data_IF_906865130481
#
_entry.id   IF_906865130481
#
_cell.length_a   1.000
_cell.length_b   1.000
_cell.length_c   1.000
_cell.angle_alpha   90.00
_cell.angle_beta   90.00
_cell.angle_gamma   90.00
#
_symmetry.space_group_name_H-M   'P 1'
#
loop_
_entity.id
_entity.type
_entity.pdbx_description
1 polymer ?
#
# COMPACT_ATOMS: atom_id res chain seq x y z
N UNK A 1 30.96 6.21 17.48
CA UNK A 1 32.19 6.73 16.73
C UNK A 1 32.10 7.09 15.07
N UNK A 2 31.53 7.71 14.51
CA UNK A 2 31.45 7.69 13.19
C UNK A 2 32.79 7.60 12.41
N UNK A 3 32.27 6.34 11.48
CA UNK A 3 33.80 6.05 10.32
C UNK A 3 33.78 6.39 9.28
N UNK A 4 33.28 7.67 8.75
CA UNK A 4 33.32 7.90 7.36
C UNK A 4 33.88 9.99 7.98
N UNK A 5 34.56 9.96 6.55
CA UNK A 5 34.50 11.78 6.82
C UNK A 5 33.35 12.24 6.16
N UNK A 6 33.36 13.64 6.24
CA UNK A 6 32.36 14.96 5.84
C UNK A 6 32.13 14.62 4.65
N UNK A 7 33.54 14.51 3.92
CA UNK A 7 33.63 14.20 2.15
C UNK A 7 32.57 12.75 2.10
N UNK A 8 33.36 12.03 2.58
CA UNK A 8 32.56 10.48 2.25
C UNK A 8 31.00 10.50 2.58
N UNK A 9 31.11 11.03 3.41
CA UNK A 9 29.33 10.94 4.07
C UNK A 9 28.48 11.75 2.95
N UNK A 10 28.92 12.73 2.56
CA UNK A 10 28.31 13.70 1.40
C UNK A 10 28.19 12.97 -0.03
N UNK A 11 29.48 12.44 -0.56
CA UNK A 11 28.75 11.46 -1.44
C UNK A 11 28.48 10.10 -1.56
N UNK A 12 28.36 9.37 -0.34
CA UNK A 12 27.19 8.85 0.14
C UNK A 12 25.77 9.42 -0.02
N UNK A 13 25.47 10.48 0.42
CA UNK A 13 23.99 10.81 0.63
C UNK A 13 23.91 11.16 -0.58
N UNK A 14 24.88 11.88 -1.82
CA UNK A 14 24.81 12.51 -2.50
C UNK A 14 24.30 11.09 -3.91
N UNK A 15 24.78 9.86 -3.62
CA UNK A 15 24.67 8.52 -4.24
C UNK A 15 22.87 8.05 -4.34
N UNK A 16 22.35 8.45 -3.39
CA UNK A 16 21.23 7.82 -3.20
C UNK A 16 20.19 8.45 -4.61
N UNK A 17 19.70 7.68 -4.51
CA UNK A 17 18.37 7.94 -5.66
C UNK A 17 17.12 7.95 -4.99
N UNK A 18 16.71 9.36 -5.47
CA UNK A 18 15.04 9.24 -4.97
C UNK A 18 14.12 8.71 -6.02
N UNK A 19 14.45 8.03 -7.04
CA UNK A 19 13.52 7.18 -8.09
C UNK A 19 14.71 5.79 -8.65
N UNK A 20 13.07 5.28 -9.18
CA UNK A 20 14.40 3.99 -9.52
C UNK A 20 15.21 2.77 -8.84
N UNK A 21 15.03 2.92 -7.25
CA UNK A 21 15.98 2.46 -6.40
C UNK A 21 15.72 0.69 -6.53
N UNK A 22 16.70 -0.01 -6.20
CA UNK A 22 16.64 -1.66 -6.40
C UNK A 22 15.19 -2.24 -5.90
N UNK A 23 14.31 -2.12 -4.61
CA UNK A 23 13.21 -1.99 -4.31
C UNK A 23 12.29 -2.25 -5.18
N UNK A 24 11.83 -0.98 -5.58
CA UNK A 24 11.18 -0.43 -6.55
C UNK A 24 11.01 -1.19 -8.04
N UNK A 25 12.03 -1.10 -8.80
CA UNK A 25 12.50 -2.46 -9.54
C UNK A 25 11.89 -3.43 -9.33
N UNK A 26 12.56 -4.01 -8.15
CA UNK A 26 11.77 -5.43 -7.98
C UNK A 26 10.09 -5.37 -7.75
N UNK A 27 9.70 -4.71 -7.34
CA UNK A 27 8.08 -5.01 -7.17
C UNK A 27 7.47 -4.45 -8.46
N UNK A 28 8.30 -3.47 -9.24
CA UNK A 28 7.53 -3.35 -10.45
C UNK A 28 7.99 -4.56 -12.06
N UNK A 29 9.46 -5.30 -11.58
CA UNK A 29 9.08 -6.77 -12.60
C UNK A 29 8.18 -7.34 -11.80
N UNK A 30 7.76 -7.95 -10.33
CA UNK A 30 6.95 -8.80 -10.44
C UNK A 30 5.69 -8.17 -11.12
N UNK A 31 5.03 -7.49 -10.57
CA UNK A 31 4.19 -6.73 -10.92
C UNK A 31 3.60 -6.99 -12.32
N UNK A 32 4.73 -6.81 -13.45
CA UNK A 32 4.37 -6.82 -14.88
C UNK A 32 4.46 -8.00 -15.23
N UNK A 33 5.51 -9.43 -14.12
CA UNK A 33 5.45 -10.82 -14.75
C UNK A 33 3.99 -11.14 -14.23
N UNK A 34 3.33 -10.63 -13.44
CA UNK A 34 1.69 -11.50 -12.87
C UNK A 34 0.74 -10.78 -14.27
N UNK A 35 0.98 -9.80 -14.73
CA UNK A 35 0.02 -9.26 -15.75
C UNK A 35 -0.21 -8.15 -15.67
N UNK A 36 0.21 -7.53 -14.41
CA UNK A 36 -0.53 -5.86 -13.90
C UNK A 36 0.07 -4.72 -15.16
N UNK A 37 -0.48 -3.92 -15.30
CA UNK A 37 -0.16 -2.91 -16.57
C UNK A 37 -0.28 -1.87 -15.42
N UNK A 38 0.98 -0.77 -15.47
CA UNK A 38 0.80 0.35 -14.68
C UNK A 38 2.01 1.54 -15.36
N UNK A 39 1.98 3.15 -14.45
CA UNK A 39 2.55 3.78 -14.72
C UNK A 39 3.49 4.20 -13.47
N UNK A 40 4.99 5.08 -14.20
CA UNK A 40 5.85 4.99 -13.17
C UNK A 40 5.66 7.00 -13.09
N UNK A 41 5.66 7.35 -11.41
CA UNK A 41 6.43 8.94 -10.74
C UNK A 41 5.07 9.38 -11.75
N UNK A 42 3.58 9.40 -11.59
CA UNK A 42 2.84 10.31 -12.48
C UNK A 42 2.58 11.59 -11.84
N UNK A 43 3.03 12.88 -12.90
CA UNK A 43 3.46 14.15 -12.08
C UNK A 43 2.12 15.00 -11.65
N UNK A 44 1.24 14.06 -12.20
CA UNK A 44 0.06 14.62 -11.56
C UNK A 44 -1.22 14.16 -10.22
N UNK A 45 -0.48 13.47 -9.52
CA UNK A 45 -1.15 12.48 -8.76
C UNK A 45 -0.34 12.90 -7.11
N UNK A 46 -0.50 13.32 -5.94
CA UNK A 46 -0.35 13.79 -4.75
C UNK A 46 1.20 12.96 -4.88
N UNK A 47 2.15 13.18 -3.93
CA UNK A 47 3.30 12.11 -3.53
C UNK A 47 3.97 11.62 -4.64
N UNK A 48 3.59 11.75 -5.77
CA UNK A 48 4.38 11.01 -7.07
C UNK A 48 4.59 9.48 -6.65
N UNK A 49 3.43 9.00 -6.84
CA UNK A 49 3.72 7.63 -6.32
C UNK A 49 4.31 6.58 -6.92
N UNK A 50 5.78 5.61 -6.78
CA UNK A 50 6.62 5.09 -7.66
C UNK A 50 5.74 4.38 -8.88
N UNK A 51 4.53 3.67 -8.51
CA UNK A 51 3.76 2.34 -9.22
C UNK A 51 2.37 3.37 -9.42
N UNK A 52 1.37 3.48 -9.94
CA UNK A 52 0.32 3.81 -10.74
C UNK A 52 -0.66 2.54 -11.36
N UNK A 53 -1.91 2.10 -10.44
CA UNK A 53 -2.35 1.01 -11.21
C UNK A 53 -3.93 1.41 -11.74
N UNK A 54 -3.98 2.34 -12.88
CA UNK A 54 -5.19 2.40 -13.25
C UNK A 54 -6.16 1.94 -13.01
N UNK A 55 -5.97 0.61 -13.74
CA UNK A 55 -6.98 -0.44 -13.56
C UNK A 55 -7.69 -0.59 -12.18
N UNK A 56 -6.97 -0.87 -11.33
CA UNK A 56 -7.52 -0.88 -9.65
C UNK A 56 -7.59 0.17 -9.01
N UNK A 57 -7.93 1.05 -9.30
CA UNK A 57 -7.74 2.39 -8.65
C UNK A 57 -6.31 2.80 -7.89
N UNK A 58 -5.30 2.20 -7.72
CA UNK A 58 -4.83 2.12 -6.75
C UNK A 58 -3.12 2.47 -6.95
N UNK A 59 -2.36 2.74 -5.91
CA UNK A 59 -0.97 3.19 -6.18
C UNK A 59 -0.46 2.34 -4.81
N UNK A 60 0.99 2.33 -5.52
CA UNK A 60 1.77 2.43 -4.97
C UNK A 60 3.10 3.22 -4.37
N UNK A 61 3.47 3.29 -3.05
CA UNK A 61 4.84 3.68 -2.34
C UNK A 61 5.78 2.39 -2.25
N UNK A 62 6.78 2.64 -2.57
CA UNK A 62 7.89 1.71 -2.00
C UNK A 62 8.96 2.59 -1.06
N UNK A 63 8.83 2.64 0.09
CA UNK A 63 9.38 3.63 1.20
C UNK A 63 10.20 2.73 1.66
N UNK A 64 11.50 3.88 1.88
CA UNK A 64 12.82 3.24 2.94
C UNK A 64 12.84 3.35 4.26
N UNK A 65 12.93 2.06 4.66
CA UNK A 65 12.37 2.08 6.39
C UNK A 65 12.90 3.51 7.17
N UNK A 66 14.17 3.69 7.01
CA UNK A 66 15.13 5.09 7.72
C UNK A 66 14.21 6.10 7.23
N UNK A 67 13.95 6.24 5.82
CA UNK A 67 13.60 8.02 5.35
C UNK A 67 12.31 8.28 5.78
N UNK A 68 11.03 7.05 6.27
CA UNK A 68 9.59 7.33 6.35
C UNK A 68 9.17 6.52 7.36
N UNK A 69 10.50 6.82 8.26
CA UNK A 69 10.29 6.01 9.96
C UNK A 69 9.70 5.14 10.35
N UNK A 70 9.87 4.06 9.53
CA UNK A 70 9.18 3.08 9.41
C UNK A 70 9.47 2.40 11.33
N UNK A 71 8.08 2.15 11.88
CA UNK A 71 7.90 1.72 13.26
C UNK A 71 8.54 0.61 13.43
N UNK A 72 8.87 0.09 14.76
CA UNK A 72 9.25 -1.56 15.00
C UNK A 72 10.16 -1.76 14.29
N UNK A 73 10.61 -1.30 13.35
CA UNK A 73 11.51 -1.80 12.42
C UNK A 73 13.08 -2.12 12.34
N UNK A 74 13.82 -3.12 12.62
CA UNK A 74 15.30 -2.83 12.84
C UNK A 74 16.15 -1.99 11.77
N UNK A 75 15.20 -1.77 11.25
CA UNK A 75 16.10 -0.62 10.26
C UNK A 75 16.33 0.43 10.35
N UNK A 76 15.40 0.81 11.06
CA UNK A 76 14.72 2.44 11.79
C UNK A 76 15.21 2.57 12.41
N UNK A 77 16.83 2.98 12.35
CA UNK A 77 17.84 3.08 13.84
C UNK A 77 18.22 4.85 13.29
N UNK A 78 17.90 5.66 14.23
CA UNK A 78 18.21 6.72 14.50
C UNK A 78 19.81 7.29 14.73
N UNK A 79 20.37 8.04 13.50
CA UNK A 79 22.11 8.83 13.86
C UNK A 79 22.18 9.02 15.06
N UNK A 80 22.96 8.50 15.60
CA UNK A 80 23.73 8.91 17.35
C UNK A 80 24.44 10.58 16.93
N UNK A 81 24.45 10.89 15.59
CA UNK A 81 25.38 12.31 15.16
C UNK A 81 23.82 13.16 14.79
N UNK A 82 23.73 14.36 15.28
CA UNK A 82 22.43 15.34 15.10
C UNK A 82 21.31 14.69 14.73
N UNK A 83 20.77 14.12 16.03
CA UNK A 83 19.57 13.30 16.16
C UNK A 83 18.17 13.86 16.06
N UNK A 84 18.57 14.97 16.94
CA UNK A 84 17.41 15.82 16.52
C UNK A 84 16.88 16.56 15.11
N UNK A 85 18.31 16.88 14.13
CA UNK A 85 18.02 17.09 12.95
C UNK A 85 16.91 16.00 12.19
N UNK A 86 17.88 14.71 12.48
CA UNK A 86 17.18 13.46 11.88
C UNK A 86 15.65 13.77 12.36
N UNK A 87 15.47 13.66 13.47
CA UNK A 87 13.94 13.23 14.10
C UNK A 87 13.13 14.13 13.13
N UNK A 88 13.31 15.56 13.42
CA UNK A 88 12.59 16.60 13.16
C UNK A 88 12.35 16.22 11.60
N UNK A 89 13.32 15.74 10.38
CA UNK A 89 13.46 15.62 9.19
C UNK A 89 12.46 14.14 8.94
N UNK A 90 12.37 13.34 9.47
CA UNK A 90 11.87 12.33 9.66
C UNK A 90 10.29 12.37 9.40
N UNK A 91 9.90 12.91 10.91
CA UNK A 91 8.88 13.36 11.33
C UNK A 91 7.88 13.89 10.40
N UNK A 92 8.53 15.73 9.99
CA UNK A 92 8.06 15.76 8.76
C UNK A 92 7.86 15.17 7.05
N UNK A 93 8.40 14.08 6.94
CA UNK A 93 8.42 13.22 6.40
C UNK A 93 7.15 12.29 6.37
N UNK A 94 6.75 12.02 7.94
CA UNK A 94 5.99 11.49 7.99
C UNK A 94 4.45 12.35 7.79
N UNK A 95 4.78 13.29 8.20
CA UNK A 95 3.70 14.28 8.13
C UNK A 95 3.00 14.27 6.52
N UNK A 96 4.28 14.42 5.68
CA UNK A 96 3.92 15.08 4.40
C UNK A 96 3.46 13.44 3.84
N UNK A 97 3.84 12.57 3.96
CA UNK A 97 3.66 11.31 3.32
C UNK A 97 1.87 11.16 3.87
N UNK A 98 1.57 10.98 4.88
CA UNK A 98 0.20 11.25 5.55
C UNK A 98 -0.92 11.87 4.68
N UNK A 99 -0.65 13.27 4.79
CA UNK A 99 -1.49 14.43 4.09
C UNK A 99 -1.55 13.82 2.56
N UNK A 100 -0.59 13.32 1.81
CA UNK A 100 -0.13 12.99 0.49
C UNK A 100 -1.30 11.82 -0.12
N UNK A 101 -1.04 10.48 1.28
CA UNK A 101 -2.23 9.80 0.69
C UNK A 101 -3.25 9.69 1.30
N UNK A 102 -3.90 10.79 2.17
CA UNK A 102 -5.18 11.48 2.53
C UNK A 102 -5.67 12.27 0.93
N UNK A 103 -5.17 12.63 0.50
CA UNK A 103 -5.30 13.44 -0.88
C UNK A 103 -5.72 12.31 -1.96
N UNK A 104 -5.10 11.21 -1.94
CA UNK A 104 -5.22 10.64 -2.65
C UNK A 104 -6.24 9.55 -2.56
N UNK A 105 -6.59 9.60 -0.91
CA UNK A 105 -7.64 8.75 -0.83
C UNK A 105 -9.05 9.48 -0.53
N UNK A 106 -8.93 10.78 -1.21
CA UNK A 106 -10.03 11.90 -1.25
C UNK A 106 -10.34 11.83 -2.80
N UNK A 107 -9.48 11.76 -3.46
CA UNK A 107 -9.26 11.29 -4.83
C UNK A 107 -10.04 10.18 -5.05
N UNK A 108 -10.02 9.02 -4.21
CA UNK A 108 -10.54 7.25 -4.67
C UNK A 108 -9.91 6.78 -5.35
N UNK A 109 -8.50 7.00 -4.71
CA UNK A 109 -7.07 6.21 -4.99
C UNK A 109 -6.86 5.04 -3.74
N UNK A 110 -6.62 4.02 -3.78
CA UNK A 110 -6.43 2.77 -3.21
C UNK A 110 -4.77 3.18 -2.66
N UNK A 111 -4.42 3.29 -1.54
CA UNK A 111 -3.35 3.62 -1.19
C UNK A 111 -2.12 2.56 -0.78
N UNK A 112 -1.10 2.12 -1.08
CA UNK A 112 -0.86 0.63 -0.78
C UNK A 112 0.98 1.57 -0.56
N UNK A 113 1.39 0.97 0.74
CA UNK A 113 2.47 1.23 1.52
C UNK A 113 3.48 -0.07 1.35
N UNK A 114 4.51 -0.28 0.70
CA UNK A 114 5.46 -1.67 0.94
C UNK A 114 6.53 -0.95 1.16
N UNK A 115 7.00 -1.79 2.44
CA UNK A 115 8.41 -1.30 2.73
C UNK A 115 9.72 -1.89 2.55
N UNK A 116 11.10 -1.51 2.45
CA UNK A 116 11.98 -1.74 1.96
C UNK A 116 12.64 -3.29 2.77
N UNK A 117 12.30 -3.38 4.09
CA UNK A 117 12.53 -4.52 4.95
C UNK A 117 11.91 -5.42 4.32
N UNK A 118 10.58 -5.61 4.04
CA UNK A 118 9.42 -6.82 3.46
C UNK A 118 9.85 -7.03 2.17
N UNK A 119 10.73 -6.52 1.87
CA UNK A 119 11.68 -7.13 0.18
C UNK A 119 12.92 -7.49 0.23
N UNK A 120 13.24 -8.11 1.26
CA UNK A 120 14.44 -8.93 1.71
C UNK A 120 14.50 -10.17 1.29
N UNK A 121 15.32 -11.25 1.03
CA UNK A 121 15.14 -12.53 0.47
C UNK A 121 14.33 -13.14 1.12
N UNK A 122 14.18 -13.29 2.45
CA UNK A 122 13.81 -13.88 2.82
C UNK A 122 12.22 -13.79 3.15
N UNK A 123 11.60 -12.44 3.24
CA UNK A 123 10.02 -12.72 2.97
C UNK A 123 9.50 -11.65 1.82
N UNK A 124 10.23 -11.54 1.12
CA UNK A 124 9.89 -10.69 -0.10
C UNK A 124 8.67 -11.71 -1.33
N UNK A 125 8.90 -12.82 -1.04
CA UNK A 125 8.16 -13.87 -1.94
C UNK A 125 6.88 -13.45 -1.55
N UNK A 126 6.28 -14.02 -0.36
CA UNK A 126 4.79 -13.20 1.02
C UNK A 126 4.55 -11.85 0.74
N UNK A 127 5.58 -10.92 0.63
CA UNK A 127 5.15 -9.39 0.20
C UNK A 127 4.60 -9.68 -1.19
N UNK A 128 4.88 -9.77 -1.90
CA UNK A 128 4.75 -9.83 -3.35
C UNK A 128 3.45 -10.37 -3.70
N UNK A 129 3.37 -11.80 -3.19
CA UNK A 129 2.16 -12.95 -3.27
C UNK A 129 0.75 -11.71 -2.65
N UNK A 130 1.08 -11.09 -1.26
CA UNK A 130 0.23 -10.41 -0.74
C UNK A 130 -0.42 -9.10 -1.52
N UNK A 131 0.43 -8.58 -1.85
CA UNK A 131 0.63 -7.26 -2.84
C UNK A 131 -0.29 -7.35 -3.90
N UNK A 132 -0.33 -8.89 -4.94
CA UNK A 132 -0.80 -8.97 -6.20
C UNK A 132 -2.22 -9.73 -5.41
N UNK A 133 -2.12 -10.43 -4.66
CA UNK A 133 -3.66 -10.56 -4.00
C UNK A 133 -4.29 -9.34 -3.83
N UNK A 134 -3.95 -8.35 -2.93
CA UNK A 134 -4.53 -7.24 -2.85
C UNK A 134 -4.59 -6.64 -4.02
N UNK A 135 -4.11 -6.27 -4.87
CA UNK A 135 -4.41 -5.56 -5.63
C UNK A 135 -6.00 -6.40 -6.61
N UNK A 136 -5.58 -7.74 -6.63
CA UNK A 136 -6.98 -7.87 -7.21
C UNK A 136 -8.78 -8.39 -6.68
N UNK A 137 -8.21 -8.10 -5.47
CA UNK A 137 -8.93 -8.14 -4.17
C UNK A 137 -9.64 -6.85 -4.41
N UNK A 138 -9.27 -5.68 -4.28
CA UNK A 138 -9.66 -4.17 -4.44
C UNK A 138 -10.22 -3.93 -5.85
N UNK A 139 -9.62 -4.89 -6.99
CA UNK A 139 -10.74 -4.68 -8.52
C UNK A 139 -11.76 -4.83 -8.05
N UNK A 140 -11.95 -6.66 -7.88
CA UNK A 140 -13.18 -7.18 -7.46
C UNK A 140 -14.06 -6.37 -6.44
N UNK A 141 -13.56 -5.99 -5.78
CA UNK A 141 -14.28 -5.41 -4.71
C UNK A 141 -15.15 -3.29 -5.63
N UNK A 142 -14.37 -2.84 -6.24
CA UNK A 142 -14.74 -1.96 -6.88
C UNK A 142 -15.80 -2.36 -8.15
N UNK A 143 -15.38 -3.63 -8.30
CA UNK A 143 -16.38 -4.06 -9.53
C UNK A 143 -17.56 -5.05 -9.70
N UNK A 144 -17.80 -5.49 -8.07
CA UNK A 144 -18.57 -6.27 -7.45
C UNK A 144 -20.05 -6.14 -8.54
N UNK A 145 -21.03 -6.44 -8.97
CA UNK A 145 -22.10 -6.22 -9.24
C UNK A 145 -22.84 -6.41 -8.36
N UNK A 146 -23.57 -5.07 -8.14
CA UNK A 146 -24.80 -4.55 -6.94
C UNK A 146 -25.69 -5.88 -7.19
N UNK A 147 -25.74 -6.88 -6.40
CA UNK A 147 -26.79 -8.18 -6.11
C UNK A 147 -28.26 -7.13 -6.96
N UNK A 148 -29.05 -7.41 -7.82
CA UNK A 148 -30.11 -6.79 -8.07
C UNK A 148 -30.77 -7.81 -6.99
N UNK A 149 -31.66 -7.05 -5.99
CA UNK A 149 -32.61 -7.23 -5.50
C UNK A 149 -33.90 -7.48 -5.73
N UNK A 150 -34.40 -8.56 -6.34
CA UNK A 150 -35.71 -8.99 -6.94
C UNK A 150 -36.80 -8.42 -5.83
N UNK A 151 -37.27 -7.58 -6.53
CA UNK A 151 -39.04 -6.64 -5.61
C UNK A 151 -39.38 -7.88 -5.17
N UNK A 152 -40.25 -8.04 -4.25
CA UNK A 152 -41.17 -8.56 -3.33
C UNK A 152 -42.11 -9.48 -4.54
N UNK A 153 -42.73 -8.59 -4.92
CA UNK A 153 -43.54 -8.63 -6.24
C UNK A 153 -43.46 -9.29 -7.53
N UNK A 154 -42.07 -9.61 -7.54
CA UNK A 154 -41.45 -10.91 -8.79
C UNK A 154 -41.19 -11.98 -8.12
N UNK A 155 -40.82 -12.08 -6.94
CA UNK A 155 -40.61 -13.12 -5.86
C UNK A 155 -41.81 -13.99 -5.84
N UNK A 156 -43.14 -13.98 -5.92
CA UNK A 156 -44.46 -14.22 -5.78
C UNK A 156 -44.79 -15.32 -7.19
N UNK A 157 -43.89 -14.66 -8.23
CA UNK A 157 -44.38 -14.87 -9.59
C UNK A 157 -43.28 -16.28 -10.06
N UNK A 158 -42.19 -16.31 -9.19
CA UNK A 158 -41.06 -17.08 -9.71
C UNK A 158 -41.46 -18.64 -8.88
N UNK A 159 -41.73 -19.77 -9.51
CA UNK A 159 -41.88 -20.98 -8.97
C UNK A 159 -41.07 -21.15 -8.16
N UNK A 160 -41.10 -21.86 -6.70
CA UNK A 160 -39.88 -22.27 -6.29
C UNK A 160 -39.31 -23.11 -6.59
N UNK A 161 -37.66 -23.17 -6.58
CA UNK A 161 -37.15 -23.92 -6.75
C UNK A 161 -36.99 -25.09 -5.92
N UNK A 162 -37.20 -26.48 -6.14
CA UNK A 162 -37.36 -27.59 -5.90
C UNK A 162 -35.78 -28.52 -4.82
N UNK A 163 -35.25 -26.81 -4.85
CA UNK A 163 -33.49 -27.57 -4.28
C UNK A 163 -33.30 -26.38 -3.07
N UNK A 164 -32.97 -27.08 -2.15
CA UNK A 164 -32.90 -26.11 -0.92
C UNK A 164 -31.33 -25.64 -1.06
N UNK A 165 -30.91 -24.65 -1.65
CA UNK A 165 -29.52 -24.00 -1.78
C UNK A 165 -29.13 -23.35 -0.26
N UNK A 166 -28.62 -23.86 0.40
CA UNK A 166 -27.67 -22.74 1.59
C UNK A 166 -26.81 -22.34 1.36
N UNK A 167 -26.93 -20.93 1.18
CA UNK A 167 -26.15 -20.01 0.93
C UNK A 167 -25.08 -19.72 2.18
N UNK A 168 -23.70 -19.75 1.71
CA UNK A 168 -22.48 -19.39 2.72
C UNK A 168 -22.49 -18.28 2.72
N UNK A 169 -22.71 -18.02 3.82
CA UNK A 169 -22.53 -16.57 4.47
C UNK A 169 -21.20 -15.80 4.53
N UNK A 170 -20.56 -15.30 3.67
CA UNK A 170 -19.16 -14.34 3.45
C UNK A 170 -20.14 -13.22 3.95
N UNK A 171 -19.72 -12.56 5.03
CA UNK A 171 -19.61 -11.19 5.74
C UNK A 171 -18.91 -10.16 5.11
N UNK A 172 -19.06 -9.55 4.11
CA UNK A 172 -18.71 -8.50 3.23
C UNK A 172 -18.79 -7.52 3.67
N UNK A 173 -19.32 -6.59 4.98
CA UNK A 173 -20.01 -5.24 5.11
C UNK A 173 -18.57 -4.66 5.44
N UNK A 174 -17.59 -4.21 5.48
CA UNK A 174 -16.73 -3.44 5.25
C UNK A 174 -15.79 -2.81 4.13
N UNK A 175 -16.21 -1.77 3.76
CA UNK A 175 -15.82 -0.72 2.83
C UNK A 175 -14.38 -0.46 3.95
N UNK A 176 -13.10 -0.43 3.61
CA UNK A 176 -12.06 -0.06 4.08
C UNK A 176 -10.82 0.71 2.88
N UNK A 177 -10.52 2.14 3.03
CA UNK A 177 -10.34 2.64 1.69
C UNK A 177 -8.83 3.04 1.81
N UNK A 178 -7.89 2.42 3.14
CA UNK A 178 -7.02 2.84 3.10
C UNK A 178 -6.31 1.37 3.79
N UNK A 179 -5.16 0.42 3.10
CA UNK A 179 -5.03 -0.90 3.31
C UNK A 179 -3.06 -0.34 3.77
N UNK A 180 -2.48 -0.83 5.07
CA UNK A 180 -1.45 -0.57 5.36
C UNK A 180 -1.09 -2.27 5.78
N UNK A 181 -0.60 -2.68 4.88
CA UNK A 181 -0.12 -4.24 5.04
C UNK A 181 0.96 -4.07 5.92
N UNK A 182 0.79 -4.36 7.29
CA UNK A 182 1.77 -4.60 8.30
C UNK A 182 1.70 -6.31 8.62
N UNK A 183 2.56 -6.87 8.07
CA UNK A 183 2.98 -8.52 8.19
C UNK A 183 3.28 -8.87 9.55
N UNK A 184 3.42 -7.84 10.27
CA UNK A 184 4.63 -8.87 12.00
C UNK A 184 3.34 -9.82 12.29
N UNK A 185 2.29 -9.58 12.26
CA UNK A 185 1.16 -10.22 13.30
C UNK A 185 -0.28 -10.54 12.57
N UNK A 186 -0.11 -10.73 11.52
CA UNK A 186 -1.19 -11.22 11.08
C UNK A 186 -2.64 -10.48 10.75
N UNK A 187 -2.79 -9.45 11.95
CA UNK A 187 -3.23 -8.22 11.93
C UNK A 187 -3.81 -7.42 10.69
N UNK A 188 -4.54 -7.48 10.21
CA UNK A 188 -5.11 -6.18 9.45
C UNK A 188 -5.35 -4.78 9.78
N UNK A 189 -4.63 -3.84 10.38
CA UNK A 189 -4.71 -2.74 11.10
C UNK A 189 -6.26 -1.87 9.87
N UNK A 190 -7.31 -1.98 10.44
CA UNK A 190 -8.28 -0.75 9.53
C UNK A 190 -8.08 -0.16 10.85
N UNK A 191 -7.50 1.04 9.74
CA UNK A 191 -7.59 2.70 10.56
C UNK A 191 -9.05 3.38 10.49
N UNK A 192 -9.54 3.13 11.19
CA UNK A 192 -10.35 4.05 11.60
C UNK A 192 -11.26 4.89 10.88
N UNK A 193 -12.75 4.75 11.66
CA UNK A 193 -13.49 6.15 10.87
C UNK A 193 -13.62 7.22 11.02
N UNK A 194 -13.36 8.30 10.37
CA UNK A 194 -13.30 9.28 10.64
C UNK A 194 -14.71 9.52 10.81
N UNK A 195 -15.70 9.88 11.44
CA UNK A 195 -17.04 9.84 11.60
C UNK A 195 -16.82 12.00 11.67
N UNK A 196 -17.61 12.61 10.96
CA UNK A 196 -17.82 14.20 10.99
C UNK A 196 -19.40 14.01 10.31
#
# INVERSE_FOLDING_TARGET
MDKLTKEQRHRCMASIRGKGTKPEILVRKYLFSRGFRYRLNHPRLPGHPDIVLRKYRSVIFVNGCFWHGHEECKYYVLPKTNTDFWKSKIERNKARDLAEQQRLASMGWHCITVWECQLKPAVRAKTLEALAFTLNRIYLNDHSVRRYEIPEEERSMAAEPSVEWQPISLDFSKKTKIICLDFSNYRCFICLDFSI
#
